data_IF_058891767521
#
_entry.id   IF_058891767521
#
_cell.length_a   1.000
_cell.length_b   1.000
_cell.length_c   1.000
_cell.angle_alpha   90.00
_cell.angle_beta   90.00
_cell.angle_gamma   90.00
#
_symmetry.space_group_name_H-M   'P 1'
#
loop_
_entity.id
_entity.type
_entity.pdbx_description
1 polymer ?
#
# COMPACT_ATOMS: atom_id res chain seq x y z
N UNK A 1 3.06 16.64 -22.81
CA UNK A 1 3.35 17.75 -22.01
C UNK A 1 2.81 17.92 -20.54
N UNK A 2 2.06 17.26 -19.52
CA UNK A 2 1.93 17.84 -18.37
C UNK A 2 2.57 16.36 -17.05
N UNK A 3 4.19 16.62 -16.88
CA UNK A 3 4.42 16.12 -15.63
C UNK A 3 5.39 16.44 -14.75
N UNK A 4 5.40 17.92 -14.73
CA UNK A 4 6.66 18.63 -14.16
C UNK A 4 5.93 19.21 -12.70
N UNK A 5 5.04 18.77 -11.82
CA UNK A 5 4.94 19.23 -10.75
C UNK A 5 4.92 18.16 -9.65
N UNK A 6 5.53 17.22 -9.67
CA UNK A 6 5.87 16.70 -8.43
C UNK A 6 6.69 16.72 -7.19
N UNK A 7 7.97 17.21 -7.54
CA UNK A 7 8.59 17.64 -6.43
C UNK A 7 8.89 19.12 -5.85
N UNK A 8 8.57 19.57 -7.37
CA UNK A 8 8.86 21.21 -7.35
C UNK A 8 8.47 22.03 -6.84
N UNK A 9 7.09 21.78 -5.86
CA UNK A 9 5.99 21.97 -4.92
C UNK A 9 6.36 21.95 -3.27
N UNK A 10 7.35 21.28 -3.45
CA UNK A 10 7.75 20.84 -2.15
C UNK A 10 8.87 21.74 -1.14
N UNK A 11 9.66 21.84 -2.65
CA UNK A 11 11.17 22.03 -2.02
C UNK A 11 11.38 23.78 -2.51
N UNK A 12 10.92 24.38 -3.58
CA UNK A 12 10.42 25.91 -3.96
C UNK A 12 10.32 26.94 -2.89
N UNK A 13 10.24 26.65 -1.06
CA UNK A 13 10.73 27.49 -0.59
C UNK A 13 11.86 27.63 -0.09
N UNK A 14 12.80 28.22 -0.86
CA UNK A 14 13.70 29.15 -0.42
C UNK A 14 15.20 28.57 -1.08
N UNK A 15 15.86 29.49 -1.80
CA UNK A 15 16.87 29.57 -2.25
C UNK A 15 17.20 31.19 -1.78
N UNK A 16 17.67 31.69 -0.21
CA UNK A 16 19.10 32.65 -0.07
C UNK A 16 19.54 32.24 1.48
N UNK A 17 20.73 32.86 1.71
CA UNK A 17 21.46 33.39 2.87
C UNK A 17 21.78 32.00 3.82
N UNK A 18 22.96 32.09 4.19
CA UNK A 18 23.72 31.64 5.26
C UNK A 18 23.55 32.31 6.36
N UNK A 19 23.25 31.63 7.74
CA UNK A 19 23.41 32.34 8.91
C UNK A 19 22.28 32.10 9.52
N UNK A 20 22.26 31.83 10.97
CA UNK A 20 21.74 31.61 12.38
C UNK A 20 20.58 31.04 12.19
N UNK A 21 20.34 30.23 13.51
CA UNK A 21 19.38 29.54 14.09
C UNK A 21 18.72 30.80 14.45
N UNK A 22 17.92 31.44 13.60
CA UNK A 22 16.60 32.43 14.03
C UNK A 22 15.58 31.98 14.19
N UNK A 23 14.63 31.91 15.27
CA UNK A 23 12.88 31.23 15.44
C UNK A 23 12.06 32.05 14.32
N UNK A 24 11.94 30.98 13.21
CA UNK A 24 10.88 32.11 12.19
C UNK A 24 10.03 31.66 12.65
N UNK A 25 8.94 32.74 13.37
CA UNK A 25 7.66 32.70 14.12
C UNK A 25 6.77 32.63 12.17
N UNK A 26 5.31 32.09 12.44
CA UNK A 26 4.11 32.38 11.99
C UNK A 26 4.29 32.11 10.51
N UNK A 27 4.71 33.08 9.68
CA UNK A 27 4.63 33.12 8.48
C UNK A 27 5.11 32.49 7.37
N UNK A 28 6.20 31.47 7.49
CA UNK A 28 7.16 30.03 7.22
C UNK A 28 6.35 29.31 7.06
N UNK A 29 5.86 29.51 8.80
CA UNK A 29 5.25 27.61 9.01
C UNK A 29 3.69 27.92 8.20
N UNK A 30 2.68 28.52 7.91
CA UNK A 30 1.94 28.81 7.26
C UNK A 30 2.12 28.38 5.42
N UNK A 31 3.00 28.75 4.88
CA UNK A 31 3.14 28.31 3.88
C UNK A 31 3.56 27.04 3.57
N UNK A 32 4.81 26.44 4.68
CA UNK A 32 4.66 24.70 4.43
C UNK A 32 3.68 24.10 4.92
N UNK A 33 2.43 25.09 5.63
CA UNK A 33 1.42 23.77 6.03
C UNK A 33 0.14 23.86 5.04
N UNK A 34 0.19 24.93 4.23
CA UNK A 34 -0.67 25.16 2.65
C UNK A 34 -0.29 24.24 1.89
N UNK A 35 1.10 24.66 1.79
CA UNK A 35 1.97 23.29 0.72
C UNK A 35 1.75 21.91 0.87
N UNK A 36 1.90 21.68 2.40
CA UNK A 36 1.29 19.84 2.30
C UNK A 36 0.00 19.96 2.44
N UNK A 37 -1.08 20.86 2.86
CA UNK A 37 -2.31 20.87 2.91
C UNK A 37 -3.03 20.62 0.82
N UNK A 38 -2.00 21.36 -0.08
CA UNK A 38 -2.32 21.40 -1.19
C UNK A 38 -1.67 19.98 -1.97
N UNK A 39 -0.22 19.46 -1.22
CA UNK A 39 0.09 17.91 -1.93
C UNK A 39 -1.05 17.32 -1.73
N UNK A 40 -1.56 17.16 -0.19
CA UNK A 40 -2.45 15.77 0.04
C UNK A 40 -4.27 16.52 -0.73
N UNK A 41 -4.29 17.54 -1.05
CA UNK A 41 -5.71 17.35 -1.52
C UNK A 41 -5.84 17.04 -3.37
N UNK A 42 -4.27 17.59 -3.82
CA UNK A 42 -3.79 17.00 -5.05
C UNK A 42 -3.67 15.75 -4.98
N UNK A 43 -3.34 15.06 -4.24
CA UNK A 43 -3.19 13.60 -4.22
C UNK A 43 -4.49 13.13 -4.30
N UNK A 44 -5.37 13.39 -3.48
CA UNK A 44 -7.07 12.99 -3.23
C UNK A 44 -7.76 12.99 -4.36
N UNK A 45 -7.36 14.02 -5.28
CA UNK A 45 -8.29 14.68 -6.20
C UNK A 45 -7.39 13.65 -7.44
N UNK A 46 -6.03 13.09 -7.45
CA UNK A 46 -5.39 11.97 -8.49
C UNK A 46 -6.32 10.94 -8.02
N UNK A 47 -6.70 10.76 -6.64
CA UNK A 47 -7.57 8.84 -6.36
C UNK A 47 -9.17 8.94 -7.03
N UNK A 48 -9.56 9.41 -6.55
CA UNK A 48 -10.82 10.04 -6.91
C UNK A 48 -11.34 9.01 -8.09
N UNK A 49 -10.78 9.71 -9.53
CA UNK A 49 -11.49 8.87 -10.83
C UNK A 49 -10.63 7.20 -10.96
N UNK A 50 -9.87 7.26 -9.90
CA UNK A 50 -8.96 5.61 -10.29
C UNK A 50 -10.34 5.03 -8.92
N UNK A 51 -10.49 5.59 -8.02
CA UNK A 51 -11.35 4.93 -7.23
C UNK A 51 -13.10 4.90 -7.57
N UNK A 52 -13.74 6.10 -8.60
CA UNK A 52 -14.95 5.77 -9.40
C UNK A 52 -15.19 4.56 -10.46
N UNK A 53 -14.21 4.35 -10.60
CA UNK A 53 -13.41 3.42 -12.08
C UNK A 53 -13.69 2.36 -11.34
N UNK A 54 -12.08 2.07 -10.34
CA UNK A 54 -12.67 0.56 -9.85
C UNK A 54 -13.59 0.39 -9.04
N UNK A 55 -14.61 0.96 -8.31
CA UNK A 55 -16.11 0.87 -7.90
C UNK A 55 -17.12 0.53 -8.91
N UNK A 56 -17.01 1.18 -10.13
CA UNK A 56 -18.00 0.58 -11.15
C UNK A 56 -17.35 -0.40 -11.76
N UNK A 57 -16.14 -0.98 -11.94
CA UNK A 57 -16.14 -2.27 -12.36
C UNK A 57 -16.08 -3.25 -11.80
N UNK A 58 -15.58 -3.18 -10.79
CA UNK A 58 -15.78 -4.22 -9.26
C UNK A 58 -17.67 -4.50 -8.87
N UNK A 59 -18.41 -3.11 -9.37
CA UNK A 59 -19.88 -3.39 -8.86
C UNK A 59 -20.28 -4.19 -9.79
N UNK A 60 -20.28 -3.79 -11.44
CA UNK A 60 -20.23 -4.93 -12.16
C UNK A 60 -20.16 -6.22 -12.56
N UNK A 61 -18.40 -6.61 -12.21
CA UNK A 61 -18.34 -7.93 -11.94
C UNK A 61 -18.61 -8.56 -10.93
N UNK A 62 -18.56 -8.21 -10.30
CA UNK A 62 -19.37 -8.33 -8.65
C UNK A 62 -21.16 -9.04 -9.12
N UNK A 63 -21.34 -8.42 -9.85
CA UNK A 63 -23.35 -8.96 -9.91
C UNK A 63 -22.94 -10.21 -10.55
N UNK A 64 -21.99 -10.44 -11.34
CA UNK A 64 -22.22 -11.83 -11.97
C UNK A 64 -21.18 -12.42 -11.62
N UNK A 65 -20.12 -12.45 -11.05
CA UNK A 65 -18.71 -13.47 -10.33
C UNK A 65 -18.73 -13.17 -9.15
N UNK A 66 -19.94 -12.65 -8.39
CA UNK A 66 -19.47 -12.44 -6.86
C UNK A 66 -19.00 -14.00 -6.00
N UNK A 67 -18.21 -13.83 -5.37
CA UNK A 67 -17.35 -15.17 -4.50
C UNK A 67 -18.62 -15.43 -3.22
N UNK A 68 -18.97 -14.34 -2.83
CA UNK A 68 -20.10 -14.31 -1.43
C UNK A 68 -21.06 -13.55 -2.34
N UNK A 69 -22.21 -14.14 -2.88
CA UNK A 69 -23.50 -13.22 -2.96
C UNK A 69 -23.79 -12.29 -2.09
N UNK A 70 -24.72 -11.30 -2.21
CA UNK A 70 -25.20 -10.57 -1.25
C UNK A 70 -25.02 -8.98 -1.47
N UNK A 71 -24.69 -8.22 -0.27
CA UNK A 71 -24.49 -7.08 -0.73
C UNK A 71 -23.41 -6.32 -1.72
N UNK A 72 -23.48 -5.20 -2.23
CA UNK A 72 -22.51 -4.87 -3.10
C UNK A 72 -21.72 -4.17 -2.10
N UNK A 73 -20.40 -3.64 -2.67
CA UNK A 73 -19.30 -3.07 -1.91
C UNK A 73 -20.20 -1.51 -1.34
N UNK A 74 -20.73 -0.86 -1.68
CA UNK A 74 -21.05 0.23 -0.94
C UNK A 74 -22.73 0.10 -0.18
N UNK A 75 -22.58 -0.91 -0.30
CA UNK A 75 -24.27 -0.67 0.69
C UNK A 75 -23.32 -1.79 2.13
N UNK A 76 -22.17 -1.98 2.63
CA UNK A 76 -21.46 -2.60 3.63
C UNK A 76 -21.03 -1.71 4.50
N UNK A 77 -21.68 -2.40 5.84
CA UNK A 77 -21.73 -1.41 7.03
C UNK A 77 -20.39 -0.75 7.49
N UNK A 78 -19.25 -1.43 7.21
CA UNK A 78 -18.15 -1.04 7.51
C UNK A 78 -17.69 0.10 6.06
N UNK A 79 -18.65 0.31 5.25
CA UNK A 79 -17.57 1.20 4.27
C UNK A 79 -17.27 2.82 4.49
N UNK A 80 -17.92 3.62 5.67
CA UNK A 80 -16.92 4.79 5.66
C UNK A 80 -15.62 4.81 6.26
N UNK A 81 -15.49 3.45 7.23
CA UNK A 81 -14.26 3.42 7.92
C UNK A 81 -13.17 2.71 6.37
N UNK A 82 -13.50 1.96 5.72
CA UNK A 82 -12.70 1.78 4.55
C UNK A 82 -12.48 3.08 3.53
N UNK A 83 -13.52 3.74 3.34
CA UNK A 83 -13.24 5.16 2.80
C UNK A 83 -11.73 5.45 3.33
N UNK A 84 -12.52 6.20 4.98
CA UNK A 84 -11.08 6.83 5.63
C UNK A 84 -9.77 6.19 4.98
N UNK A 85 -10.11 4.65 5.02
CA UNK A 85 -8.31 4.44 5.09
C UNK A 85 -7.92 3.91 3.19
N UNK A 86 -8.85 4.36 2.37
CA UNK A 86 -8.78 4.17 1.10
C UNK A 86 -8.10 5.66 0.68
N UNK A 87 -8.57 6.90 1.67
CA UNK A 87 -7.99 8.36 1.40
C UNK A 87 -6.94 9.00 1.68
N UNK A 88 -7.09 8.17 3.24
CA UNK A 88 -5.89 9.04 4.30
C UNK A 88 -4.33 8.25 4.33
N UNK A 89 -4.67 6.82 4.23
CA UNK A 89 -3.22 6.14 3.70
C UNK A 89 -2.54 6.23 3.24
N UNK A 90 -3.11 6.64 1.83
CA UNK A 90 -1.92 6.99 0.68
C UNK A 90 -1.73 8.23 0.86
N UNK A 91 -2.20 9.15 1.28
CA UNK A 91 -1.41 10.48 1.41
C UNK A 91 -0.24 10.36 2.37
N UNK A 92 -0.90 9.80 3.86
CA UNK A 92 0.07 9.66 4.80
C UNK A 92 1.02 8.83 4.38
N UNK A 93 1.24 7.85 3.70
CA UNK A 93 2.21 6.98 3.33
C UNK A 93 3.52 7.33 2.16
N UNK A 94 2.96 8.58 1.40
CA UNK A 94 3.50 9.09 0.56
C UNK A 94 4.32 10.27 1.30
N UNK A 95 4.62 10.98 2.21
CA UNK A 95 4.88 11.39 2.94
C UNK A 95 6.62 11.05 3.47
N UNK A 96 5.53 10.03 4.03
CA UNK A 96 6.55 9.18 4.88
C UNK A 96 7.89 8.71 3.95
N UNK A 97 7.06 7.96 3.07
CA UNK A 97 8.02 7.56 1.75
C UNK A 97 9.29 8.35 1.44
N UNK A 98 8.39 9.64 1.08
CA UNK A 98 9.49 10.59 0.29
C UNK A 98 10.56 11.18 1.56
N UNK A 99 10.15 11.22 2.94
CA UNK A 99 10.75 11.79 3.77
C UNK A 99 12.56 10.90 4.01
N UNK A 100 11.54 9.28 3.85
CA UNK A 100 12.77 8.01 4.63
C UNK A 100 13.85 8.33 3.47
N UNK A 101 13.24 8.27 1.79
CA UNK A 101 13.93 8.43 0.42
C UNK A 101 14.66 9.49 0.56
N UNK A 102 14.62 10.98 1.03
CA UNK A 102 15.65 11.69 1.03
C UNK A 102 16.49 11.81 2.28
N UNK A 103 16.01 11.54 3.08
CA UNK A 103 16.83 11.02 4.72
C UNK A 103 17.93 10.16 4.22
N UNK A 104 17.36 8.97 3.56
CA UNK A 104 18.15 7.85 3.18
C UNK A 104 19.18 8.09 2.09
N UNK A 105 19.06 9.04 1.00
CA UNK A 105 19.56 9.85 -0.08
C UNK A 105 20.98 10.16 0.85
N UNK A 106 20.52 10.92 1.41
CA UNK A 106 21.69 12.14 2.03
C UNK A 106 22.07 11.49 3.33
N UNK A 107 21.90 10.49 3.84
CA UNK A 107 22.60 9.89 4.92
C UNK A 107 23.89 8.92 4.20
N UNK A 108 23.22 7.74 3.46
CA UNK A 108 23.81 6.80 2.54
C UNK A 108 24.82 7.36 1.20
N UNK A 109 24.69 8.35 0.30
CA UNK A 109 24.84 8.86 -0.39
C UNK A 109 25.11 10.15 -0.72
N UNK A 110 25.58 10.61 0.45
CA UNK A 110 25.08 12.24 0.46
C UNK A 110 24.97 13.33 -0.02
N UNK A 111 23.63 12.92 -0.59
CA UNK A 111 23.02 13.45 -1.75
C UNK A 111 22.36 14.89 -0.71
N UNK A 112 22.45 16.04 -1.12
CA UNK A 112 21.84 17.12 -0.91
C UNK A 112 21.64 17.93 -1.33
N UNK A 113 20.10 18.80 -1.45
CA UNK A 113 19.68 20.19 -2.04
C UNK A 113 19.08 19.58 -2.97
N UNK A 114 18.18 20.69 -3.40
CA UNK A 114 17.01 20.54 -4.95
C UNK A 114 17.76 19.75 -5.67
N UNK A 115 18.72 20.13 -6.57
CA UNK A 115 18.97 19.67 -7.60
C UNK A 115 19.77 18.10 -7.82
N UNK A 116 20.53 18.22 -6.82
CA UNK A 116 20.82 16.44 -6.58
C UNK A 116 19.85 15.81 -6.35
N UNK A 117 18.74 16.09 -5.17
CA UNK A 117 17.28 15.21 -5.09
C UNK A 117 16.45 14.90 -5.66
N UNK A 118 16.37 15.93 -6.54
CA UNK A 118 16.02 15.66 -8.56
C UNK A 118 16.37 14.56 -9.20
N UNK A 119 17.75 15.14 -9.23
CA UNK A 119 18.53 13.73 -10.18
C UNK A 119 18.52 12.95 -9.81
N UNK A 120 18.71 12.60 -7.99
CA UNK A 120 18.41 11.41 -7.61
C UNK A 120 16.71 10.82 -7.56
N UNK A 121 16.08 11.67 -7.71
CA UNK A 121 14.08 11.21 -8.12
C UNK A 121 14.48 10.53 -9.59
N UNK A 122 14.83 11.37 -10.87
CA UNK A 122 14.80 10.45 -11.71
C UNK A 122 15.35 9.50 -12.28
N UNK A 123 16.68 9.33 -11.77
CA UNK A 123 17.61 8.44 -12.59
C UNK A 123 18.18 7.43 -11.66
N UNK A 124 17.60 7.37 -9.84
CA UNK A 124 18.26 6.12 -9.34
C UNK A 124 19.47 6.98 -8.97
N UNK A 125 20.23 5.56 -8.35
CA UNK A 125 21.20 5.75 -7.78
C UNK A 125 21.93 4.40 -7.87
N UNK A 126 23.25 4.07 -8.37
CA UNK A 126 24.00 3.08 -8.47
C UNK A 126 23.85 2.35 -9.83
N UNK A 127 24.42 0.72 -9.86
CA UNK A 127 24.63 0.10 -11.19
C UNK A 127 22.83 -0.72 -11.69
N UNK A 128 22.03 -0.59 -10.66
CA UNK A 128 20.29 -0.69 -11.58
C UNK A 128 20.04 0.24 -11.77
N UNK A 129 20.09 1.30 -11.99
CA UNK A 129 19.45 2.86 -12.08
C UNK A 129 19.65 2.56 -13.55
N UNK A 130 20.86 1.57 -14.15
CA UNK A 130 21.45 2.27 -15.67
C UNK A 130 20.25 0.93 -16.56
N UNK A 131 19.35 -0.18 -15.70
CA UNK A 131 18.87 -1.14 -15.93
C UNK A 131 17.66 -0.33 -17.18
N UNK A 132 16.99 -0.91 -17.72
CA UNK A 132 15.97 -0.23 -18.59
C UNK A 132 14.89 -0.31 -17.76
N UNK A 133 13.75 0.81 -17.57
CA UNK A 133 13.22 0.91 -16.45
C UNK A 133 12.12 0.08 -15.95
N UNK A 134 11.66 -0.65 -17.64
CA UNK A 134 10.86 -1.89 -17.35
C UNK A 134 11.12 -3.13 -16.62
N UNK A 135 12.77 -3.53 -16.65
CA UNK A 135 13.08 -4.53 -16.12
C UNK A 135 13.43 -3.88 -14.99
N UNK A 136 13.82 -2.81 -13.69
CA UNK A 136 13.89 -2.51 -12.84
C UNK A 136 12.50 -2.18 -11.99
N UNK A 137 11.25 -2.15 -13.02
CA UNK A 137 10.23 -2.13 -12.11
C UNK A 137 9.65 -4.01 -11.45
N UNK A 138 10.09 -4.86 -12.71
CA UNK A 138 9.94 -6.23 -12.54
C UNK A 138 10.87 -6.98 -11.17
N UNK A 139 12.11 -5.71 -11.26
CA UNK A 139 12.86 -6.73 -10.44
C UNK A 139 12.70 -6.23 -9.13
N UNK A 140 11.40 -4.92 -9.23
CA UNK A 140 11.12 -3.77 -7.97
C UNK A 140 9.93 -4.72 -7.51
N UNK A 141 9.08 -5.40 -8.25
CA UNK A 141 7.82 -5.90 -8.07
C UNK A 141 8.01 -7.51 -7.57
N UNK A 142 9.12 -8.31 -8.29
CA UNK A 142 9.65 -9.66 -7.43
C UNK A 142 10.07 -9.59 -6.37
N UNK A 143 10.96 -8.66 -6.20
CA UNK A 143 11.93 -8.25 -5.09
C UNK A 143 10.86 -7.86 -3.84
N UNK A 144 10.23 -6.47 -3.83
CA UNK A 144 9.24 -6.41 -2.99
C UNK A 144 8.39 -6.99 -2.50
N UNK A 145 7.71 -7.99 -3.22
CA UNK A 145 6.91 -9.61 -2.90
C UNK A 145 7.31 -10.35 -1.81
N UNK A 146 8.54 -10.83 -2.38
CA UNK A 146 9.64 -11.53 -2.17
C UNK A 146 9.72 -10.70 -0.49
N UNK A 147 9.96 -9.89 -0.44
CA UNK A 147 10.12 -8.91 1.31
C UNK A 147 9.23 -8.98 1.57
N UNK A 148 7.91 -8.75 1.22
CA UNK A 148 6.66 -8.45 1.78
C UNK A 148 5.75 -9.88 2.19
N UNK A 149 6.51 -10.78 1.68
CA UNK A 149 5.81 -12.09 2.30
C UNK A 149 6.77 -12.09 3.82
N UNK A 150 7.45 -12.33 4.10
CA UNK A 150 8.38 -12.56 5.07
C UNK A 150 7.98 -10.93 6.67
N UNK A 151 7.30 -9.67 5.91
CA UNK A 151 7.07 -8.92 6.66
C UNK A 151 5.80 -9.70 7.04
N UNK A 152 4.53 -10.02 6.25
CA UNK A 152 3.43 -10.06 6.21
C UNK A 152 3.22 -11.21 7.20
N UNK A 153 4.02 -12.15 6.77
CA UNK A 153 4.42 -13.88 7.78
C UNK A 153 4.59 -13.17 8.95
N UNK A 154 5.67 -12.49 9.00
CA UNK A 154 6.19 -12.20 10.79
C UNK A 154 4.15 -10.93 11.38
N UNK A 155 4.14 -10.38 11.13
CA UNK A 155 2.40 -9.72 10.72
C UNK A 155 1.15 -10.81 11.45
N UNK A 156 1.79 -12.07 11.31
CA UNK A 156 0.70 -12.76 11.40
C UNK A 156 1.29 -13.85 13.10
N UNK A 157 2.15 -12.84 13.33
CA UNK A 157 2.47 -13.48 15.33
C UNK A 157 2.87 -12.67 16.47
N UNK A 158 2.50 -13.01 16.93
CA UNK A 158 2.62 -12.74 18.33
C UNK A 158 2.05 -10.59 18.19
N UNK A 159 3.59 -10.10 19.13
CA UNK A 159 3.23 -8.49 19.59
C UNK A 159 2.89 -7.95 17.62
N UNK A 160 3.34 -8.40 16.81
CA UNK A 160 2.77 -7.61 15.23
C UNK A 160 1.38 -7.93 15.09
N UNK A 161 0.82 -9.27 15.44
CA UNK A 161 -1.02 -9.07 15.11
C UNK A 161 -1.56 -8.12 14.94
N UNK A 162 -1.46 -7.62 16.18
CA UNK A 162 -2.23 -6.16 16.50
C UNK A 162 -2.80 -4.96 15.28
N UNK A 163 -1.94 -4.97 14.78
CA UNK A 163 -1.39 -4.32 14.10
C UNK A 163 -2.16 -4.77 12.64
N UNK A 164 -2.09 -6.04 12.19
CA UNK A 164 -2.01 -6.49 10.96
C UNK A 164 -3.60 -7.20 11.47
N UNK A 165 -4.30 -7.32 12.39
CA UNK A 165 -5.72 -7.56 12.48
C UNK A 165 -6.70 -6.66 12.60
N UNK A 166 -6.26 -5.22 12.42
CA UNK A 166 -6.36 -3.89 11.04
C UNK A 166 -7.46 -4.33 9.93
N UNK A 167 -6.13 -5.10 9.41
CA UNK A 167 -6.66 -5.20 7.97
C UNK A 167 -7.61 -6.66 7.87
N UNK A 168 -7.19 -7.54 8.56
CA UNK A 168 -8.06 -8.80 8.57
C UNK A 168 -9.79 -8.59 9.17
N UNK A 169 -9.86 -7.45 10.13
CA UNK A 169 -11.07 -7.31 10.56
C UNK A 169 -11.99 -7.19 9.91
N UNK A 170 -12.06 -6.79 8.57
CA UNK A 170 -13.23 -6.79 7.57
C UNK A 170 -14.00 -8.32 6.93
N UNK A 171 -15.15 -7.98 8.23
CA UNK A 171 -16.18 -8.78 8.12
C UNK A 171 -16.89 -9.03 6.48
N UNK A 172 -17.38 -8.32 6.25
CA UNK A 172 -17.57 -7.91 4.62
C UNK A 172 -16.47 -7.68 3.36
N UNK A 173 -15.54 -8.09 2.99
CA UNK A 173 -14.28 -8.00 2.50
C UNK A 173 -14.56 -8.09 1.14
N UNK A 174 -14.00 -6.31 0.97
CA UNK A 174 -14.06 -5.88 -0.42
C UNK A 174 -13.20 -5.24 -1.21
N UNK A 175 -12.75 -4.93 -2.55
CA UNK A 175 -12.02 -4.52 -3.32
C UNK A 175 -11.72 -2.93 -2.00
N UNK A 176 -12.56 -2.15 -1.58
CA UNK A 176 -12.32 -0.93 -0.81
C UNK A 176 -11.65 -1.19 0.40
N UNK A 177 -11.78 -2.49 1.04
CA UNK A 177 -11.21 -2.75 2.26
C UNK A 177 -9.93 -3.30 1.60
N UNK A 178 -9.27 -3.01 1.15
CA UNK A 178 -8.20 -3.50 0.30
C UNK A 178 -6.46 -2.20 1.06
N UNK A 179 -7.40 -1.01 0.89
CA UNK A 179 -6.74 -0.34 1.85
C UNK A 179 -6.17 -0.05 3.21
N UNK A 180 -7.24 -0.90 4.25
CA UNK A 180 -7.41 -0.76 5.64
C UNK A 180 -6.00 -1.49 6.37
N UNK A 181 -5.18 -0.76 6.39
CA UNK A 181 -3.73 -1.05 6.91
C UNK A 181 -3.64 -0.13 8.50
N UNK A 182 -3.27 -0.57 9.40
CA UNK A 182 -2.36 0.62 10.57
C UNK A 182 -1.19 0.65 10.14
N UNK A 183 -1.37 2.27 10.19
CA UNK A 183 -0.08 2.98 10.03
C UNK A 183 1.52 1.91 9.99
N UNK A 184 1.66 1.24 11.39
CA UNK A 184 2.50 0.54 11.98
C UNK A 184 2.92 -0.38 10.88
N UNK A 185 1.74 -1.26 10.53
CA UNK A 185 2.03 -2.00 9.42
C UNK A 185 2.83 -1.79 8.09
N UNK A 186 2.12 -0.85 7.89
CA UNK A 186 2.68 -0.18 6.43
C UNK A 186 3.72 0.52 6.85
N UNK A 187 4.01 1.41 7.51
CA UNK A 187 5.56 1.79 8.07
C UNK A 187 7.01 0.66 7.72
N UNK A 188 6.66 -0.27 8.65
CA UNK A 188 7.28 -1.39 8.67
C UNK A 188 7.51 -2.57 7.58
N UNK A 189 6.46 -2.47 6.84
CA UNK A 189 5.95 -3.38 5.30
C UNK A 189 6.11 -2.42 4.58
N UNK A 190 5.23 -2.18 3.59
CA UNK A 190 5.84 -2.14 1.79
C UNK A 190 5.99 -0.12 2.23
N UNK A 191 6.40 0.56 3.26
CA UNK A 191 6.83 2.07 3.17
C UNK A 191 8.41 1.52 3.23
N UNK A 192 9.01 0.98 4.39
CA UNK A 192 10.24 0.46 4.31
C UNK A 192 11.19 -0.09 3.30
N UNK A 193 10.06 -1.38 2.78
CA UNK A 193 10.48 -2.43 1.78
C UNK A 193 11.09 -1.48 0.10
N UNK A 194 9.55 -0.61 -0.14
CA UNK A 194 9.87 0.39 -1.15
C UNK A 194 11.06 1.23 -1.29
N UNK A 195 11.01 1.96 -0.03
CA UNK A 195 12.87 2.75 0.41
C UNK A 195 13.71 1.96 0.26
N UNK A 196 13.90 0.10 0.72
CA UNK A 196 14.74 -0.10 0.64
C UNK A 196 15.40 -0.75 -0.56
N UNK A 197 14.69 -0.61 -1.81
CA UNK A 197 14.85 -0.95 -3.18
C UNK A 197 15.43 0.21 -3.80
N UNK A 198 14.64 0.97 -3.51
CA UNK A 198 14.90 2.50 -4.10
C UNK A 198 16.54 3.20 -3.83
N UNK A 199 16.59 2.62 -2.41
CA UNK A 199 17.88 3.15 -2.15
C UNK A 199 19.25 2.43 -2.46
N UNK A 200 18.52 1.04 -2.74
CA UNK A 200 19.64 -0.24 -3.27
C UNK A 200 19.78 0.39 -4.86
N UNK A 201 19.31 1.16 -5.73
CA UNK A 201 19.53 1.86 -7.20
C UNK A 201 18.48 1.74 -8.22
N UNK A 202 17.26 1.22 -7.52
CA UNK A 202 16.31 1.52 -8.19
C UNK A 202 15.90 2.72 -8.35
N UNK A 203 15.10 3.33 -9.93
CA UNK A 203 15.14 4.31 -9.89
C UNK A 203 13.28 4.92 -9.39
N UNK A 204 13.02 5.99 -8.58
CA UNK A 204 11.80 6.28 -7.94
C UNK A 204 10.87 6.12 -9.43
N UNK A 205 10.87 6.48 -10.12
CA UNK A 205 10.41 6.83 -11.42
C UNK A 205 9.85 5.62 -11.59
N UNK A 206 10.33 4.06 -11.49
CA UNK A 206 9.41 2.81 -11.61
C UNK A 206 8.16 3.01 -10.89
N UNK A 207 8.09 3.72 -9.56
CA UNK A 207 6.67 4.06 -8.66
C UNK A 207 5.81 4.31 -9.31
N UNK A 208 5.95 5.71 -10.67
CA UNK A 208 4.92 6.11 -11.53
C UNK A 208 3.94 4.86 -12.56
N UNK A 209 4.20 3.76 -12.09
CA UNK A 209 3.56 2.51 -12.66
C UNK A 209 3.61 1.37 -12.30
N UNK A 210 4.57 1.15 -11.18
CA UNK A 210 4.75 -0.08 -10.32
C UNK A 210 3.38 0.87 -8.95
N UNK A 211 3.17 1.72 -8.90
CA UNK A 211 2.25 2.38 -8.10
C UNK A 211 0.85 1.88 -8.22
N UNK A 212 0.18 2.63 -9.57
CA UNK A 212 -0.89 2.19 -9.81
C UNK A 212 -1.19 0.57 -10.29
N UNK A 213 -0.58 0.01 -10.69
CA UNK A 213 -0.47 -1.61 -10.68
C UNK A 213 -0.70 -2.40 -9.15
N UNK A 214 0.05 -1.90 -8.54
CA UNK A 214 0.11 -2.65 -7.14
C UNK A 214 -1.08 -2.68 -6.32
N UNK A 215 -1.62 -0.84 -6.75
CA UNK A 215 -2.99 -0.20 -5.83
C UNK A 215 -3.85 -1.16 -6.71
N UNK A 216 -4.06 -1.17 -7.80
CA UNK A 216 -5.22 -1.98 -8.83
C UNK A 216 -5.14 -3.32 -8.31
N UNK A 217 -4.07 -4.07 -8.55
CA UNK A 217 -3.80 -5.41 -7.70
C UNK A 217 -4.38 -6.13 -6.60
N UNK A 218 -3.96 -5.04 -5.47
CA UNK A 218 -4.58 -4.85 -4.42
C UNK A 218 -6.14 -5.16 -4.08
N UNK A 219 -6.20 -3.98 -4.78
CA UNK A 219 -8.00 -4.29 -5.14
C UNK A 219 -8.79 -5.27 -5.86
N UNK A 220 -7.97 -5.84 -6.64
CA UNK A 220 -8.03 -6.99 -7.46
C UNK A 220 -8.49 -8.36 -6.17
N UNK A 221 -7.21 -8.46 -5.77
CA UNK A 221 -7.39 -9.38 -4.62
C UNK A 221 -8.27 -9.34 -3.83
N UNK A 222 -8.70 -8.58 -3.15
CA UNK A 222 -9.89 -8.40 -2.14
C UNK A 222 -11.29 -8.17 -2.68
N UNK A 223 -11.44 -7.81 -3.91
CA UNK A 223 -12.88 -8.19 -4.75
C UNK A 223 -13.59 -9.02 -4.42
N UNK A 224 -14.67 -9.03 -4.24
CA UNK A 224 -16.01 -10.22 -3.86
C UNK A 224 -16.12 -10.92 -4.90
N UNK A 225 -14.97 -11.18 -5.66
CA UNK A 225 -15.18 -12.24 -7.10
C UNK A 225 -14.58 -13.65 -6.84
N UNK A 226 -15.20 -14.34 -7.20
CA UNK A 226 -14.76 -16.46 -7.28
C UNK A 226 -13.81 -16.75 -8.37
N UNK A 227 -12.93 -15.54 -9.18
CA UNK A 227 -12.08 -15.71 -9.75
C UNK A 227 -10.69 -16.44 -9.19
N UNK A 228 -10.38 -17.34 -9.52
CA UNK A 228 -9.15 -18.55 -9.33
C UNK A 228 -8.13 -18.24 -10.36
N UNK A 229 -7.95 -17.84 -11.47
CA UNK A 229 -7.04 -17.49 -12.46
C UNK A 229 -6.73 -18.89 -13.44
N UNK A 230 -7.21 -19.79 -12.65
CA UNK A 230 -7.06 -21.55 -13.58
C UNK A 230 -5.35 -21.81 -12.77
N UNK A 231 -4.87 -22.08 -14.52
CA UNK A 231 -3.27 -22.48 -14.18
C UNK A 231 -2.48 -21.30 -13.97
N UNK A 232 -2.87 -19.98 -14.22
CA UNK A 232 -2.27 -18.74 -13.56
C UNK A 232 -2.11 -18.66 -12.10
N UNK A 233 -3.07 -19.28 -11.70
CA UNK A 233 -3.14 -18.94 -9.67
C UNK A 233 -1.74 -19.56 -9.10
N UNK A 234 -0.79 -19.88 -9.94
CA UNK A 234 0.22 -20.24 -9.17
C UNK A 234 1.85 -19.04 -9.49
N UNK A 235 0.99 -17.80 -10.48
CA UNK A 235 2.00 -16.88 -10.54
C UNK A 235 1.40 -15.41 -10.43
N UNK A 236 0.24 -15.37 -10.03
CA UNK A 236 -0.55 -14.24 -10.16
C UNK A 236 -1.40 -14.58 -9.01
N UNK A 237 -1.42 -13.64 -8.06
CA UNK A 237 -2.69 -13.46 -6.69
C UNK A 237 -4.26 -13.97 -7.37
N UNK A 238 -4.68 -14.09 -6.75
CA UNK A 238 -6.03 -13.93 -7.19
C UNK A 238 -7.01 -13.80 -6.26
N UNK A 239 -8.20 -13.44 -6.15
CA UNK A 239 -9.33 -13.03 -5.01
C UNK A 239 -9.64 -14.53 -4.46
N UNK A 240 -9.44 -15.24 -5.54
CA UNK A 240 -10.13 -16.53 -4.38
C UNK A 240 -8.79 -17.09 -2.98
N UNK A 241 -7.84 -17.06 -3.95
CA UNK A 241 -6.57 -17.07 -3.16
C UNK A 241 -6.45 -16.09 -1.99
N UNK A 242 -6.68 -14.83 -2.05
CA UNK A 242 -6.17 -14.05 -1.34
C UNK A 242 -7.28 -13.58 -0.10
N UNK A 243 -8.38 -13.64 -0.84
CA UNK A 243 -9.86 -14.39 0.02
C UNK A 243 -9.55 -15.28 1.29
N UNK A 244 -8.94 -16.22 0.86
CA UNK A 244 -8.71 -17.60 1.81
C UNK A 244 -7.76 -16.89 2.89
N UNK A 245 -7.03 -16.09 2.85
CA UNK A 245 -5.95 -15.06 3.73
C UNK A 245 -6.50 -14.67 4.58
N UNK A 246 -8.13 -14.29 4.06
CA UNK A 246 -8.64 -13.27 5.04
C UNK A 246 -9.66 -13.97 5.65
N UNK A 247 -9.64 -15.27 5.82
CA UNK A 247 -10.55 -16.30 6.39
C UNK A 247 -9.56 -16.34 8.11
N UNK A 248 -10.84 -16.92 9.24
CA UNK A 248 -10.26 -16.91 10.13
C UNK A 248 -8.79 -18.16 10.03
N UNK A 249 -7.82 -17.96 11.50
CA UNK A 249 -6.73 -18.21 11.20
C UNK A 249 -6.50 -19.52 11.21
N UNK A 250 -7.66 -20.39 11.97
CA UNK A 250 -7.04 -22.09 11.84
C UNK A 250 -8.29 -22.22 10.82
N UNK A 251 -8.72 -21.79 9.59
CA UNK A 251 -9.16 -21.94 8.29
C UNK A 251 -8.44 -21.63 7.16
N UNK A 252 -7.60 -21.05 7.08
CA UNK A 252 -6.78 -20.46 6.00
C UNK A 252 -5.73 -19.10 6.00
N UNK A 253 -6.13 -18.33 7.18
CA UNK A 253 -5.63 -17.31 7.65
C UNK A 253 -3.99 -17.19 7.74
N UNK A 254 -3.95 -18.21 8.03
CA UNK A 254 -2.73 -18.21 8.28
C UNK A 254 -1.59 -18.62 7.22
N UNK A 255 -1.95 -18.44 5.99
CA UNK A 255 -1.86 -19.08 4.29
C UNK A 255 -1.41 -17.78 3.73
N UNK A 256 -1.23 -17.87 2.34
CA UNK A 256 -1.02 -17.27 1.03
C UNK A 256 -0.36 -15.53 1.82
N UNK A 257 0.77 -15.93 2.31
CA UNK A 257 1.14 -14.37 2.49
C UNK A 257 2.03 -13.81 1.31
N UNK A 258 1.86 -13.99 -0.18
CA UNK A 258 2.29 -13.21 -1.29
C UNK A 258 0.93 -12.20 -1.58
N UNK A 259 1.47 -11.43 -1.77
CA UNK A 259 0.73 -10.11 -2.57
C UNK A 259 0.51 -10.23 -3.78
N UNK A 260 1.17 -10.25 -4.60
CA UNK A 260 1.68 -10.66 -5.76
C UNK A 260 1.63 -11.93 -6.88
N UNK A 261 2.60 -12.53 -5.83
CA UNK A 261 3.26 -13.85 -7.11
C UNK A 261 2.99 -15.39 -5.87
N UNK A 262 2.34 -16.17 -5.92
CA UNK A 262 1.71 -17.25 -5.12
C UNK A 262 2.75 -18.05 -5.20
N UNK A 263 3.54 -18.01 -6.08
CA UNK A 263 5.13 -19.07 -6.44
C UNK A 263 5.66 -19.19 -5.06
N UNK A 264 5.84 -17.71 -4.68
CA UNK A 264 6.55 -17.38 -3.43
C UNK A 264 5.85 -18.42 -1.81
N UNK A 265 4.62 -18.52 -1.86
CA UNK A 265 3.87 -19.77 -0.86
C UNK A 265 3.88 -20.62 -1.17
N UNK A 266 4.16 -21.71 -2.36
CA UNK A 266 4.72 -22.40 -3.36
C UNK A 266 5.77 -22.89 -2.62
N UNK A 267 7.14 -21.94 -3.01
CA UNK A 267 8.26 -22.29 -2.36
C UNK A 267 8.55 -22.49 -0.79
N UNK A 268 7.90 -21.56 -0.17
CA UNK A 268 7.73 -22.06 1.71
C UNK A 268 6.80 -22.47 2.15
N UNK A 269 5.77 -23.48 1.28
CA UNK A 269 4.79 -23.81 1.91
C UNK A 269 3.47 -23.44 2.45
N UNK A 270 2.94 -22.46 1.89
CA UNK A 270 2.24 -21.76 2.79
C UNK A 270 1.23 -22.04 1.47
N UNK A 271 1.24 -22.02 0.72
CA UNK A 271 0.08 -21.83 -0.31
C UNK A 271 -1.11 -22.82 -0.25
N UNK A 272 -2.12 -22.11 -0.08
CA UNK A 272 -3.71 -22.64 0.50
C UNK A 272 -4.97 -22.09 -0.76
N UNK A 273 -5.58 -22.99 -1.60
CA UNK A 273 -6.29 -22.98 -2.24
C UNK A 273 -7.28 -23.77 -2.31
N UNK A 274 -8.13 -24.62 -1.78
CA UNK A 274 -8.54 -26.15 -1.85
C UNK A 274 -9.91 -25.31 -3.24
N UNK A 275 -9.66 -27.13 -3.58
CA UNK A 275 -10.24 -27.58 -5.05
C UNK A 275 -11.74 -27.24 -4.81
N UNK A 276 -12.50 -26.38 -5.93
CA UNK A 276 -14.12 -26.16 -5.66
C UNK A 276 -14.56 -25.60 -4.66
N UNK A 277 -13.82 -25.10 -3.57
CA UNK A 277 -14.48 -24.39 -2.37
C UNK A 277 -14.02 -23.00 -1.90
N UNK A 278 -14.74 -22.75 -2.35
CA UNK A 278 -14.91 -20.90 -1.91
C UNK A 278 -15.03 -20.32 -0.73
N UNK A 279 -14.20 -19.46 -0.04
CA UNK A 279 -14.16 -18.78 1.68
C UNK A 279 -15.56 -18.07 1.44
N UNK A 280 -16.01 -18.37 2.45
CA UNK A 280 -17.50 -17.98 2.86
C UNK A 280 -17.97 -16.99 4.01
N UNK A 281 -16.22 -16.98 4.82
CA UNK A 281 -16.21 -15.83 6.38
C UNK A 281 -15.04 -15.66 6.43
N UNK A 282 -15.25 -14.26 6.74
CA UNK A 282 -13.88 -13.07 7.29
C UNK A 282 -14.14 -12.90 7.94
N UNK A 283 -13.28 -11.87 9.05
CA UNK A 283 -12.59 -11.26 10.26
C UNK A 283 -11.72 -11.77 10.54
N UNK A 284 -11.68 -11.66 12.09
CA UNK A 284 -11.15 -11.87 13.00
C UNK A 284 -11.91 -12.62 14.06
N UNK A 285 -11.44 -13.22 15.13
CA UNK A 285 -11.92 -14.06 15.95
C UNK A 285 -12.62 -13.15 17.73
N UNK A 286 -11.58 -12.04 17.57
CA UNK A 286 -12.50 -10.47 18.54
C UNK A 286 -13.45 -9.70 17.84
N UNK A 287 -14.96 -10.80 18.80
CA UNK A 287 -15.78 -10.03 18.47
C UNK A 287 -16.00 -8.32 18.82
N UNK A 288 -15.01 -8.06 19.49
CA UNK A 288 -15.09 -7.02 20.19
C UNK A 288 -14.40 -5.70 19.80
N UNK A 289 -13.44 -6.44 18.70
CA UNK A 289 -13.17 -5.56 17.59
C UNK A 289 -13.24 -4.23 16.96
N UNK A 290 -12.68 -2.80 16.89
CA UNK A 290 -13.77 -1.75 17.03
C UNK A 290 -13.87 -2.02 15.55
N UNK A 291 -15.04 -0.88 15.15
CA UNK A 291 -15.40 -0.77 13.47
C UNK A 291 -14.92 0.49 13.16
N UNK A 292 -15.33 1.71 13.77
CA UNK A 292 -14.47 2.90 12.87
C UNK A 292 -12.88 2.85 12.93
N UNK A 293 -12.73 3.80 11.97
CA UNK A 293 -11.49 4.21 11.59
C UNK A 293 -10.48 4.94 12.40
N UNK A 294 -10.96 5.64 13.21
CA UNK A 294 -10.50 6.22 14.60
C UNK A 294 -10.08 5.81 15.84
N UNK A 295 -10.65 4.32 16.10
CA UNK A 295 -10.67 3.32 17.14
C UNK A 295 -9.96 2.25 16.72
N UNK A 296 -9.93 1.95 15.19
CA UNK A 296 -9.11 1.26 14.96
C UNK A 296 -7.58 1.40 14.83
N UNK A 297 -7.35 2.32 14.13
CA UNK A 297 -5.97 3.03 14.83
C UNK A 297 -5.08 2.86 16.11
N UNK A 298 -6.22 3.10 17.18
CA UNK A 298 -5.72 3.29 18.14
C UNK A 298 -5.99 2.23 18.94
N UNK A 299 -6.56 0.84 18.40
CA UNK A 299 -6.61 -0.37 19.07
C UNK A 299 -5.53 -1.33 19.53
N UNK A 300 -4.41 -0.94 18.81
CA UNK A 300 -3.20 -1.55 19.21
C UNK A 300 -2.69 -1.32 20.44
N UNK A 301 -2.59 -0.09 20.83
CA UNK A 301 -2.44 0.49 22.17
C UNK A 301 -3.21 0.64 23.35
N UNK A 302 -4.37 -0.44 23.16
CA UNK A 302 -5.44 -0.36 24.24
C UNK A 302 -5.43 -1.74 24.43
N UNK A 303 -4.46 -2.68 23.87
CA UNK A 303 -4.26 -4.01 24.04
C UNK A 303 -3.04 -4.64 25.12
#
# INVERSE_FOLDING_TARGET
>A
MTGERGLHGILTARSDTGSAFSATTGPAMLSEFYSVVTVAGETMLKIVPITIALGLVFALLTHWQACNPGKLWYERREIVTDICYWFLVPVGTRFVRIGLLVLGAAILFDIHGEKALDAFYENGHGPLSHLPLVVQGLLFLAASDFLLYWVHRAFHRGALWKYHAVHHAAEELDWISAARFHPVNLFLGSVAVDVALLLAGISPNVMLWVGPFTTAHSAFVHANLKWTLGPFKYVLASPVFHRWHHTALDRGGNRNFAGTFPVIDLMFGTFYMPENTLPDAYGIDDKQFPKSFGSQILYPFTQ
#
